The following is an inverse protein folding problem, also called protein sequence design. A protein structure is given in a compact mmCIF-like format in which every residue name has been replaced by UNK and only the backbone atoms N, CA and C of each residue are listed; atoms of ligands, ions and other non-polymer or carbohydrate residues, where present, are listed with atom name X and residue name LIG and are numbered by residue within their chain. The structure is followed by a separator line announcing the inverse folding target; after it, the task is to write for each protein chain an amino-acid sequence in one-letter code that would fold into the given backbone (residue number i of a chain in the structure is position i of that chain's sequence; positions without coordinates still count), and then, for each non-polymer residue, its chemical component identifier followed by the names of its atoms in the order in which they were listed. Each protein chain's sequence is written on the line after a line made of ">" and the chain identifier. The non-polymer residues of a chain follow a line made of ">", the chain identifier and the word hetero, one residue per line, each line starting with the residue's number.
data_IF_625699989962
#
_entry.id   IF_625699989962
#
_cell.length_a   1.000
_cell.length_b   1.000
_cell.length_c   1.000
_cell.angle_alpha   90.00
_cell.angle_beta   90.00
_cell.angle_gamma   90.00
#
_symmetry.space_group_name_H-M   'P 1'
#
loop_
_entity.id
_entity.type
_entity.pdbx_description
1 polymer ?
#
# COMPACT_ATOMS: atom_id res chain seq x y z
N UNK A 1 -26.74 -28.45 -24.58
CA UNK A 1 -26.23 -28.20 -23.75
C UNK A 1 -25.65 -28.67 -22.68
N UNK A 2 -26.98 -29.73 -22.10
CA UNK A 2 -26.08 -30.53 -20.96
C UNK A 2 -24.72 -31.29 -20.85
N UNK A 3 -24.85 -31.88 -22.53
CA UNK A 3 -23.52 -32.41 -22.57
C UNK A 3 -22.42 -32.03 -22.46
N UNK A 4 -22.55 -30.86 -23.04
CA UNK A 4 -20.43 -30.36 -23.21
C UNK A 4 -20.48 -29.45 -21.88
N UNK A 5 -21.18 -29.41 -21.08
CA UNK A 5 -20.90 -29.50 -19.45
C UNK A 5 -20.56 -30.67 -18.26
N UNK A 6 -21.15 -31.77 -19.03
CA UNK A 6 -20.71 -32.95 -18.34
C UNK A 6 -18.98 -33.21 -18.78
N UNK A 7 -18.78 -32.75 -19.87
CA UNK A 7 -17.59 -33.22 -20.71
C UNK A 7 -16.36 -32.16 -20.25
N UNK A 8 -16.56 -30.86 -19.59
CA UNK A 8 -15.83 -29.72 -19.54
C UNK A 8 -15.92 -30.38 -18.17
N UNK A 9 -17.00 -30.61 -17.03
CA UNK A 9 -16.45 -31.21 -15.90
C UNK A 9 -15.90 -32.17 -15.56
N UNK A 10 -15.83 -33.25 -16.55
CA UNK A 10 -15.09 -34.24 -16.54
C UNK A 10 -13.46 -33.96 -17.06
N UNK A 11 -13.11 -32.85 -17.85
CA UNK A 11 -12.02 -32.42 -18.24
C UNK A 11 -11.41 -31.98 -17.00
N UNK A 12 -11.69 -31.12 -15.93
CA UNK A 12 -11.61 -30.36 -15.28
C UNK A 12 -10.83 -31.18 -14.29
N UNK A 13 -11.76 -32.02 -13.81
CA UNK A 13 -11.75 -33.04 -12.84
C UNK A 13 -10.26 -34.01 -13.22
N UNK A 14 -9.89 -34.60 -14.14
CA UNK A 14 -8.89 -35.61 -14.76
C UNK A 14 -8.11 -34.14 -14.86
N UNK A 15 -7.32 -33.20 -14.57
CA UNK A 15 -6.84 -32.28 -15.19
C UNK A 15 -6.42 -32.11 -13.32
N UNK A 16 -7.34 -31.82 -12.66
CA UNK A 16 -6.79 -31.98 -11.27
C UNK A 16 -6.42 -32.93 -10.33
N UNK A 17 -7.16 -33.84 -11.17
CA UNK A 17 -5.88 -35.33 -10.51
C UNK A 17 -4.48 -35.33 -10.88
N UNK A 18 -4.56 -35.43 -12.37
CA UNK A 18 -2.99 -34.94 -12.84
C UNK A 18 -2.12 -34.28 -12.30
N UNK A 19 -2.49 -32.77 -11.77
CA UNK A 19 -1.77 -31.76 -10.91
C UNK A 19 -2.07 -32.34 -9.66
N UNK A 20 -3.01 -32.62 -8.77
CA UNK A 20 -2.56 -33.34 -7.77
C UNK A 20 -1.59 -34.68 -7.34
N UNK A 21 -1.77 -35.38 -7.97
CA UNK A 21 -0.95 -36.51 -8.29
C UNK A 21 1.18 -36.14 -8.40
N UNK A 22 0.49 -34.82 -9.15
CA UNK A 22 2.42 -34.17 -9.32
C UNK A 22 2.62 -34.42 -10.72
N UNK A 23 1.75 -34.82 -11.88
CA UNK A 23 1.81 -34.84 -13.69
C UNK A 23 2.32 -33.34 -13.43
N UNK A 24 3.64 -33.42 -14.41
CA UNK A 24 4.08 -32.71 -15.39
C UNK A 24 2.91 -32.40 -16.71
N UNK A 25 3.60 -30.74 -16.75
CA UNK A 25 2.60 -30.10 -17.85
C UNK A 25 2.36 -31.21 -19.33
N UNK A 26 3.50 -31.84 -19.53
CA UNK A 26 3.93 -32.77 -20.28
C UNK A 26 3.09 -34.09 -20.68
N UNK A 27 2.98 -34.45 -19.38
CA UNK A 27 2.41 -35.75 -19.07
C UNK A 27 0.73 -35.44 -19.20
N UNK A 28 0.29 -34.24 -18.72
CA UNK A 28 -1.37 -33.96 -19.12
C UNK A 28 -0.98 -33.39 -20.51
N UNK A 29 -0.37 -33.08 -21.05
CA UNK A 29 -0.60 -32.98 -22.58
C UNK A 29 -0.90 -34.81 -23.32
N UNK A 30 0.17 -35.60 -23.16
CA UNK A 30 0.17 -36.77 -23.48
C UNK A 30 -0.87 -37.69 -23.16
N UNK A 31 -1.53 -37.49 -22.02
CA UNK A 31 -2.67 -37.91 -21.64
C UNK A 31 -4.20 -37.58 -22.22
N UNK A 32 -4.41 -36.20 -21.94
CA UNK A 32 -5.05 -35.47 -22.23
C UNK A 32 -5.69 -34.84 -23.31
N UNK A 33 -4.54 -34.49 -24.19
CA UNK A 33 -4.21 -33.62 -25.32
C UNK A 33 -4.61 -34.67 -26.76
N UNK A 34 -5.06 -35.58 -26.40
CA UNK A 34 -5.47 -36.46 -27.82
C UNK A 34 -6.96 -36.49 -28.11
N UNK A 35 -7.62 -35.67 -26.99
CA UNK A 35 -9.26 -36.03 -26.71
C UNK A 35 -9.67 -34.58 -27.10
N UNK A 36 -8.73 -33.29 -26.97
CA UNK A 36 -8.92 -31.75 -27.42
C UNK A 36 -7.95 -31.11 -27.59
N UNK A 37 -8.78 -29.93 -27.94
CA UNK A 37 -7.59 -28.80 -28.44
C UNK A 37 -6.81 -28.20 -27.74
N UNK A 38 -5.61 -28.35 -28.41
CA UNK A 38 -4.30 -27.92 -27.18
C UNK A 38 -4.57 -26.58 -26.51
N UNK A 39 -4.97 -25.77 -27.18
CA UNK A 39 -4.97 -23.78 -26.64
C UNK A 39 -6.29 -24.24 -25.39
N UNK A 40 -7.29 -24.96 -25.69
CA UNK A 40 -8.31 -25.14 -24.45
C UNK A 40 -7.69 -25.95 -23.34
N UNK A 41 -7.03 -27.45 -23.43
CA UNK A 41 -6.06 -27.83 -22.40
C UNK A 41 -5.12 -26.46 -21.47
N UNK A 42 -4.73 -26.02 -22.35
CA UNK A 42 -3.47 -25.10 -21.88
C UNK A 42 -4.77 -23.60 -20.74
N UNK A 43 -5.32 -23.72 -21.50
CA UNK A 43 -6.50 -22.80 -20.58
C UNK A 43 -7.29 -23.36 -19.45
N UNK A 44 -7.48 -24.71 -19.46
CA UNK A 44 -8.02 -25.38 -18.03
C UNK A 44 -7.00 -25.66 -17.25
N UNK A 45 -5.54 -26.28 -17.93
CA UNK A 45 -4.70 -26.55 -16.92
C UNK A 45 -4.52 -25.05 -15.93
N UNK A 46 -4.57 -24.02 -16.43
CA UNK A 46 -4.19 -22.93 -16.01
C UNK A 46 -5.45 -22.58 -15.20
N UNK A 47 -6.83 -22.58 -15.03
CA UNK A 47 -7.61 -22.69 -14.04
C UNK A 47 -7.69 -23.61 -13.57
N UNK A 48 -7.49 -24.41 -13.73
CA UNK A 48 -7.32 -25.45 -12.32
C UNK A 48 -6.21 -25.42 -11.60
N UNK A 49 -5.01 -24.76 -11.67
CA UNK A 49 -3.83 -24.52 -11.26
C UNK A 49 -4.24 -23.67 -9.80
N UNK A 50 -4.90 -22.81 -11.20
CA UNK A 50 -5.53 -21.19 -10.09
C UNK A 50 -6.54 -22.35 -9.08
N UNK A 51 -6.98 -22.22 -9.55
CA UNK A 51 -8.27 -23.00 -8.17
C UNK A 51 -7.95 -23.59 -7.16
N UNK A 52 -6.53 -24.45 -7.78
CA UNK A 52 -5.87 -24.83 -6.70
C UNK A 52 -5.15 -23.98 -5.73
N UNK A 53 -4.60 -23.17 -6.12
CA UNK A 53 -4.19 -22.34 -5.04
C UNK A 53 -4.53 -21.21 -4.40
N UNK A 54 -6.04 -21.04 -5.03
CA UNK A 54 -6.78 -20.23 -4.34
C UNK A 54 -7.70 -20.86 -3.12
N UNK A 55 -7.40 -21.86 -3.44
CA UNK A 55 -8.11 -23.34 -2.27
C UNK A 55 -7.20 -23.26 -0.98
N UNK A 56 -5.49 -23.40 -1.61
CA UNK A 56 -4.60 -24.07 -0.60
C UNK A 56 -3.94 -22.57 -0.04
N UNK A 57 -3.88 -21.38 -0.64
CA UNK A 57 -3.52 -20.07 -0.16
C UNK A 57 -3.65 -19.83 0.87
N UNK A 58 -5.10 -19.32 1.50
CA UNK A 58 -5.17 -18.60 2.19
C UNK A 58 -5.14 -19.70 3.96
N UNK A 59 -5.30 -21.34 3.43
CA UNK A 59 -5.07 -22.28 4.66
C UNK A 59 -3.63 -21.86 4.92
N UNK A 60 -2.13 -21.64 3.86
CA UNK A 60 -1.22 -21.68 4.33
C UNK A 60 -0.79 -20.61 5.20
N UNK A 61 -1.34 -19.29 4.62
CA UNK A 61 -1.07 -17.56 4.91
C UNK A 61 -1.56 -17.94 6.59
N UNK A 62 -3.00 -18.24 6.88
CA UNK A 62 -3.21 -18.52 8.27
C UNK A 62 -2.57 -20.06 9.21
N UNK A 63 -1.88 -20.58 8.77
CA UNK A 63 -1.12 -21.49 9.91
C UNK A 63 0.13 -20.71 9.85
N UNK A 64 0.79 -19.59 8.86
CA UNK A 64 2.03 -19.04 8.95
C UNK A 64 1.49 -17.81 10.46
N UNK A 65 0.19 -17.24 9.91
CA UNK A 65 -0.19 -16.34 11.09
C UNK A 65 -0.20 -16.75 12.26
N UNK A 66 -0.25 -18.24 12.71
CA UNK A 66 -0.37 -18.85 13.97
C UNK A 66 1.14 -19.50 14.67
N UNK A 67 2.23 -19.14 14.04
CA UNK A 67 3.50 -19.27 14.40
C UNK A 67 3.79 -20.73 13.39
N UNK A 68 2.96 -21.25 12.16
CA UNK A 68 3.62 -22.88 11.75
C UNK A 68 5.23 -22.24 11.27
N UNK A 69 6.02 -23.38 11.31
CA UNK A 69 7.28 -22.99 10.72
C UNK A 69 7.19 -23.83 9.34
N UNK A 70 8.52 -22.73 8.27
CA UNK A 70 8.19 -23.59 6.95
C UNK A 70 8.19 -25.29 6.71
N UNK A 71 8.83 -25.55 7.95
CA UNK A 71 8.44 -27.23 7.68
C UNK A 71 6.99 -28.15 7.94
N UNK A 72 6.74 -27.38 8.68
CA UNK A 72 5.42 -27.45 8.91
C UNK A 72 4.20 -27.16 7.49
N UNK A 73 4.25 -26.44 7.39
CA UNK A 73 3.65 -25.49 6.01
C UNK A 73 4.31 -26.66 4.76
N UNK A 74 5.06 -26.80 5.26
CA UNK A 74 5.35 -27.57 3.89
C UNK A 74 5.04 -29.45 4.09
N UNK A 75 5.27 -29.77 4.91
CA UNK A 75 4.49 -31.08 4.95
C UNK A 75 2.75 -31.13 5.27
N UNK A 76 2.30 -30.14 5.64
CA UNK A 76 1.00 -29.76 5.66
C UNK A 76 0.30 -29.88 3.92
N UNK A 77 1.09 -28.94 3.17
CA UNK A 77 0.83 -29.06 1.74
C UNK A 77 1.12 -29.99 0.71
N UNK A 78 2.05 -30.92 1.44
CA UNK A 78 2.77 -31.64 0.77
C UNK A 78 1.73 -32.92 0.60
N UNK A 79 1.21 -33.57 1.71
CA UNK A 79 0.03 -34.18 1.61
C UNK A 79 -1.23 -34.31 0.68
N UNK A 80 -1.24 -33.05 0.10
CA UNK A 80 -2.26 -33.13 -1.05
C UNK A 80 -1.82 -32.80 -2.12
N UNK A 81 -0.20 -31.81 -2.57
CA UNK A 81 0.16 -31.22 -3.29
C UNK A 81 1.28 -32.13 -4.07
N UNK A 82 1.52 -31.97 -5.00
CA UNK A 82 3.45 -32.94 -5.46
C UNK A 82 3.84 -31.83 -6.57
N UNK A 83 4.46 -32.07 -6.97
CA UNK A 83 4.70 -31.54 -8.16
C UNK A 83 5.64 -29.92 -8.32
N UNK A 84 4.96 -29.37 -9.40
CA UNK A 84 4.86 -28.49 -10.05
C UNK A 84 3.63 -27.32 -9.23
N UNK A 85 2.70 -28.35 -9.12
CA UNK A 85 1.78 -27.35 -8.44
C UNK A 85 1.68 -27.06 -6.53
N UNK A 86 2.56 -28.23 -6.08
CA UNK A 86 2.89 -27.66 -4.73
C UNK A 86 4.05 -26.70 -4.97
N UNK A 87 5.13 -26.66 -5.59
CA UNK A 87 5.97 -25.35 -5.56
C UNK A 87 5.04 -23.77 -6.04
N UNK A 88 4.03 -24.14 -7.25
CA UNK A 88 3.26 -22.70 -7.20
C UNK A 88 2.46 -22.09 -6.22
N UNK A 89 1.76 -22.99 -5.46
CA UNK A 89 1.04 -23.19 -4.45
C UNK A 89 2.17 -22.30 -3.22
N UNK A 90 3.18 -23.01 -2.95
CA UNK A 90 3.88 -22.63 -2.14
C UNK A 90 4.46 -21.00 -2.62
N UNK A 91 4.73 -20.61 -3.45
CA UNK A 91 5.34 -19.71 -3.64
C UNK A 91 4.38 -18.43 -3.68
N UNK A 92 3.28 -18.89 -4.51
CA UNK A 92 1.89 -18.00 -3.97
C UNK A 92 1.62 -17.23 -3.02
N UNK A 93 1.34 -18.36 -2.54
CA UNK A 93 1.47 -18.23 -0.62
C UNK A 93 2.36 -16.97 0.26
N UNK A 94 3.43 -17.24 0.19
CA UNK A 94 4.37 -16.77 0.70
C UNK A 94 4.54 -15.65 0.30
N UNK A 95 4.54 -15.18 -1.52
CA UNK A 95 4.46 -13.72 -1.65
C UNK A 95 3.24 -13.49 -1.33
N UNK A 96 1.82 -13.39 -1.43
CA UNK A 96 0.84 -12.98 -1.00
C UNK A 96 0.83 -12.23 1.06
N UNK A 97 1.91 -13.57 1.86
CA UNK A 97 1.89 -13.17 3.47
C UNK A 97 2.99 -12.26 3.35
N UNK A 98 4.08 -12.24 2.19
CA UNK A 98 4.74 -10.93 2.16
C UNK A 98 4.69 -9.62 2.10
N UNK A 99 3.74 -9.96 0.92
CA UNK A 99 2.87 -8.23 1.07
C UNK A 99 1.98 -7.62 2.00
N UNK A 100 1.27 -8.97 2.75
CA UNK A 100 0.19 -8.26 3.78
C UNK A 100 0.99 -8.20 4.71
N UNK A 101 2.35 -8.42 5.35
CA UNK A 101 2.69 -8.08 6.13
C UNK A 101 3.92 -7.01 5.84
N UNK A 102 4.24 -6.85 4.60
CA UNK A 102 4.35 -5.58 4.25
C UNK A 102 3.24 -4.72 4.44
N UNK A 103 2.12 -4.40 4.11
CA UNK A 103 1.11 -3.61 4.30
C UNK A 103 0.72 -3.42 5.78
N UNK A 104 0.99 -4.64 6.56
CA UNK A 104 0.65 -4.17 8.03
C UNK A 104 2.36 -3.46 8.19
N UNK A 105 2.96 -3.74 8.49
CA UNK A 105 4.90 -3.17 9.10
C UNK A 105 4.22 -1.35 8.41
N UNK A 106 3.65 -0.77 7.06
CA UNK A 106 3.84 -0.02 6.61
C UNK A 106 2.55 0.80 7.37
N UNK A 107 2.02 0.43 7.41
CA UNK A 107 0.55 0.87 8.44
C UNK A 107 0.97 1.51 10.08
N UNK A 108 1.73 0.32 10.62
CA UNK A 108 2.14 0.46 12.36
C UNK A 108 3.42 1.28 12.12
N UNK A 109 4.00 1.89 11.58
CA UNK A 109 5.04 2.94 10.69
C UNK A 109 4.34 4.31 11.75
N UNK A 110 4.39 4.82 12.87
CA UNK A 110 3.98 5.92 13.65
C UNK A 110 5.45 6.45 14.00
N UNK A 111 6.25 6.11 14.52
CA UNK A 111 7.49 6.69 14.94
C UNK A 111 8.98 6.19 14.86
N UNK A 112 10.00 6.96 14.66
CA UNK A 112 11.39 6.63 14.31
C UNK A 112 12.04 5.41 15.86
N UNK A 113 11.21 5.70 16.34
CA UNK A 113 12.39 5.01 17.91
C UNK A 113 11.43 3.57 17.94
N UNK A 114 10.11 3.60 17.41
CA UNK A 114 9.37 1.69 17.56
C UNK A 114 9.77 1.07 16.45
N UNK A 115 11.05 2.13 15.64
CA UNK A 115 11.01 0.99 14.07
C UNK A 115 12.07 -0.87 14.88
N UNK A 116 12.90 -0.69 15.83
CA UNK A 116 13.44 -1.99 16.12
C UNK A 116 12.32 -2.83 16.68
N UNK A 117 11.44 -2.70 17.45
CA UNK A 117 10.38 -3.47 18.07
C UNK A 117 9.49 -4.02 16.76
N UNK A 118 9.45 -3.04 15.66
CA UNK A 118 9.03 -3.59 14.64
C UNK A 118 9.14 -4.86 13.64
N UNK A 119 10.20 -4.30 13.50
CA UNK A 119 11.58 -5.47 13.14
C UNK A 119 11.56 -6.92 13.45
N UNK A 120 11.51 -6.61 14.77
CA UNK A 120 11.30 -7.85 15.47
C UNK A 120 10.40 -8.28 15.63
N UNK A 121 8.43 -7.91 15.84
CA UNK A 121 7.53 -8.40 16.04
C UNK A 121 7.34 -8.88 14.43
N UNK A 122 7.74 -8.55 13.38
CA UNK A 122 7.49 -9.02 11.89
C UNK A 122 8.08 -10.48 11.47
N UNK A 123 9.55 -10.32 11.97
CA UNK A 123 10.94 -10.91 11.94
C UNK A 123 10.04 -12.23 12.01
N UNK A 124 10.51 -13.66 11.06
CA UNK A 124 10.24 -14.85 11.36
C UNK A 124 10.69 -15.65 10.04
N UNK A 125 10.67 -17.14 10.28
CA UNK A 125 10.89 -18.06 9.67
C UNK A 125 10.60 -17.89 7.92
N UNK A 126 9.71 -17.27 7.57
CA UNK A 126 9.23 -16.58 6.59
C UNK A 126 9.74 -15.03 5.65
N UNK A 127 9.85 -14.34 6.74
CA UNK A 127 10.68 -13.07 6.22
C UNK A 127 11.22 -12.33 6.85
N UNK A 128 12.70 -12.20 6.36
CA UNK A 128 14.41 -12.12 6.67
C UNK A 128 14.34 -10.90 7.88
N UNK A 129 15.08 -10.56 8.06
CA UNK A 129 15.07 -9.43 9.12
C UNK A 129 15.25 -8.32 8.12
N UNK A 130 16.18 -8.52 7.20
CA UNK A 130 16.34 -7.37 6.26
C UNK A 130 15.60 -7.04 5.28
N UNK A 131 14.32 -7.92 4.97
CA UNK A 131 13.51 -7.20 4.51
C UNK A 131 12.45 -6.32 5.01
N UNK A 132 12.42 -6.65 6.39
CA UNK A 132 11.68 -5.61 6.93
C UNK A 132 11.82 -4.33 7.19
N UNK A 133 13.64 -4.31 7.74
CA UNK A 133 14.37 -3.27 7.61
C UNK A 133 14.14 -2.28 6.33
N UNK A 134 14.45 -2.72 5.05
CA UNK A 134 14.67 -2.56 3.92
C UNK A 134 12.98 -1.55 3.77
N UNK A 135 11.80 -2.30 4.23
CA UNK A 135 10.40 -1.63 3.75
C UNK A 135 10.23 -0.13 4.54
N UNK A 136 10.65 -0.63 5.98
CA UNK A 136 10.75 0.36 6.73
C UNK A 136 11.32 1.61 6.32
N UNK A 137 12.76 1.52 6.06
CA UNK A 137 13.64 2.43 5.26
C UNK A 137 13.12 3.08 3.96
N UNK A 138 12.62 2.25 3.28
CA UNK A 138 12.25 2.56 1.82
C UNK A 138 10.60 3.74 2.32
N UNK A 139 9.60 2.97 3.10
CA UNK A 139 8.55 4.23 3.91
C UNK A 139 9.46 5.42 4.04
N UNK A 140 10.19 5.24 5.14
CA UNK A 140 10.72 6.11 5.86
C UNK A 140 11.54 7.44 4.75
N UNK A 141 11.98 6.87 4.09
CA UNK A 141 12.97 7.74 3.03
C UNK A 141 11.87 8.63 2.06
N UNK A 142 10.85 7.93 1.61
CA UNK A 142 9.33 8.14 0.97
C UNK A 142 9.01 9.31 2.41
N UNK A 143 8.60 8.64 2.74
CA UNK A 143 7.43 10.32 4.04
C UNK A 143 8.73 11.27 4.18
N UNK A 144 10.02 11.40 4.19
CA UNK A 144 11.01 12.29 4.82
C UNK A 144 10.83 13.56 3.42
N UNK A 145 11.27 12.71 2.40
CA UNK A 145 11.18 13.57 0.70
C UNK A 145 9.86 14.29 0.52
N UNK A 146 8.63 13.28 0.99
CA UNK A 146 7.67 14.77 1.08
C UNK A 146 7.05 15.51 1.91
N UNK A 147 7.68 15.16 3.02
CA UNK A 147 7.80 16.20 3.68
C UNK A 147 8.53 17.44 3.97
N UNK A 148 9.41 17.16 3.24
CA UNK A 148 10.44 18.36 3.07
C UNK A 148 9.84 18.89 1.51
N UNK A 149 9.32 18.37 0.75
CA UNK A 149 8.47 19.05 -0.72
C UNK A 149 7.50 20.02 0.10
N UNK A 150 6.39 19.60 1.20
CA UNK A 150 5.33 20.36 1.03
C UNK A 150 5.88 21.50 2.17
N UNK A 151 6.88 21.46 2.89
CA UNK A 151 7.27 22.65 3.56
C UNK A 151 7.78 23.44 2.41
N UNK A 152 8.70 22.77 1.60
CA UNK A 152 9.01 23.74 0.33
C UNK A 152 8.06 24.14 -0.45
N UNK A 153 6.64 23.39 -0.75
CA UNK A 153 5.75 23.97 -0.97
C UNK A 153 4.83 25.06 -0.22
N UNK A 154 4.98 25.16 0.49
CA UNK A 154 4.38 25.72 2.03
C UNK A 154 5.02 27.11 2.17
N UNK A 155 6.19 27.27 2.08
CA UNK A 155 7.52 28.17 2.53
C UNK A 155 6.90 29.29 0.85
N UNK A 156 6.97 28.65 -0.46
CA UNK A 156 6.64 29.19 -1.30
C UNK A 156 5.28 29.33 -1.56
N UNK A 157 4.40 28.99 -0.99
CA UNK A 157 3.03 30.10 -1.12
C UNK A 157 2.54 31.08 0.15
N UNK A 158 4.08 30.78 1.37
CA UNK A 158 3.49 31.77 2.36
C UNK A 158 4.34 32.96 1.56
N UNK A 159 5.12 33.07 0.98
CA UNK A 159 6.06 34.13 0.42
C UNK A 159 5.01 34.48 -0.66
N UNK A 160 4.86 33.85 -1.79
CA UNK A 160 3.68 34.47 -2.33
C UNK A 160 2.35 35.24 -1.91
N UNK A 161 1.71 34.78 -1.05
CA UNK A 161 1.53 35.36 0.25
C UNK A 161 1.56 36.69 0.28
N UNK A 162 3.33 36.67 0.26
CA UNK A 162 3.36 38.38 1.32
C UNK A 162 3.49 39.28 -0.22
N UNK A 163 4.12 38.56 -1.07
CA UNK A 163 4.16 39.54 -2.07
C UNK A 163 2.82 39.86 -2.76
N UNK A 164 2.03 39.16 -2.75
CA UNK A 164 0.69 39.97 -2.94
C UNK A 164 -0.15 41.01 -1.82
N UNK A 165 0.34 40.67 -1.04
CA UNK A 165 -0.05 41.64 0.22
C UNK A 165 0.83 43.17 0.36
N UNK A 166 1.89 42.94 -0.07
CA UNK A 166 2.81 44.24 -0.01
C UNK A 166 2.60 44.91 -2.15
N UNK A 167 2.27 44.31 -2.84
CA UNK A 167 1.59 44.95 -4.47
C UNK A 167 0.46 45.33 -3.50
N UNK A 168 -0.24 44.67 -3.06
CA UNK A 168 -1.78 44.93 -2.93
C UNK A 168 -1.94 46.92 -2.03
N UNK A 169 -0.88 46.62 -0.94
CA UNK A 169 -0.83 47.75 0.06
C UNK A 169 0.01 49.02 -0.69
N UNK A 170 0.94 48.77 -2.06
CA UNK A 170 1.53 49.55 -2.30
C UNK A 170 0.49 50.36 -3.98
N UNK A 171 -0.61 49.51 -4.16
CA UNK A 171 -1.24 50.04 -5.18
C UNK A 171 -2.48 50.61 -4.18
N UNK A 172 -2.87 50.09 -2.93
CA UNK A 172 -3.76 50.94 -2.01
C UNK A 172 -3.26 52.54 -1.74
N UNK A 173 -2.08 52.24 -1.13
CA UNK A 173 -1.51 53.57 -1.11
C UNK A 173 -1.36 54.69 -2.23
N UNK A 174 -0.83 53.95 -3.71
CA UNK A 174 -0.83 54.68 -4.77
C UNK A 174 -2.45 55.27 -5.19
N UNK A 175 -3.60 54.49 -5.08
CA UNK A 175 -4.80 55.06 -5.22
C UNK A 175 -5.56 55.75 -4.37
N UNK A 176 -4.73 55.48 -2.94
CA UNK A 176 -4.90 56.65 -1.75
C UNK A 176 -4.71 58.29 -2.22
N UNK A 177 -3.47 58.04 -2.69
CA UNK A 177 -2.58 59.53 -2.82
C UNK A 177 -3.39 60.26 -4.15
N UNK A 178 -4.47 59.24 -5.27
CA UNK A 178 -4.76 60.06 -6.26
C UNK A 178 -6.70 60.09 -6.21
N UNK A 179 -6.82 59.27 -4.71
CA UNK A 179 -8.14 59.75 -4.70
C UNK A 179 -8.65 60.86 -3.54
N UNK A 180 -9.04 62.08 -3.98
CA UNK A 180 -9.52 62.85 -3.05
C UNK A 180 -11.45 62.38 -2.58
N UNK A 181 -10.87 61.88 -1.13
CA UNK A 181 -11.86 62.25 -0.32
C UNK A 181 -14.06 62.08 -0.18
N UNK A 182 -13.77 61.30 -1.26
CA UNK A 182 -15.28 60.62 -0.99
C UNK A 182 -15.78 59.64 -1.02
N UNK A 183 -14.58 58.43 -1.80
CA UNK A 183 -14.82 56.88 -1.38
C UNK A 183 -14.11 55.99 -0.34
N UNK A 184 -13.74 56.73 0.58
CA UNK A 184 -12.74 56.61 1.62
C UNK A 184 -13.16 55.50 2.53
N UNK A 185 -14.58 55.30 3.25
CA UNK A 185 -14.74 55.01 4.38
C UNK A 185 -14.92 53.13 4.11
N UNK A 186 -15.78 53.13 2.50
CA UNK A 186 -15.97 51.79 2.06
C UNK A 186 -15.20 50.89 2.22
N UNK A 187 -13.78 51.21 1.03
CA UNK A 187 -12.97 50.69 0.82
C UNK A 187 -11.99 50.32 2.13
N UNK A 188 -12.01 50.98 2.75
CA UNK A 188 -10.78 50.45 3.87
C UNK A 188 -11.65 49.63 5.11
N UNK A 189 -12.67 49.48 4.41
CA UNK A 189 -13.75 48.35 5.70
C UNK A 189 -13.14 47.27 5.08
N UNK A 190 -13.83 47.13 3.45
CA UNK A 190 -13.50 46.08 2.47
C UNK A 190 -11.94 45.01 2.78
N UNK A 191 -10.90 45.86 2.96
CA UNK A 191 -9.30 45.73 2.93
C UNK A 191 -9.07 45.39 4.15
N UNK A 192 -9.58 46.12 5.34
CA UNK A 192 -9.36 45.56 6.90
C UNK A 192 -10.58 44.08 7.19
N UNK A 193 -11.39 44.07 6.49
CA UNK A 193 -11.85 42.22 6.87
C UNK A 193 -11.18 41.40 6.31
N UNK A 194 -10.79 41.52 4.96
CA UNK A 194 -10.28 40.77 3.91
C UNK A 194 -8.56 40.60 4.61
N UNK A 195 -7.60 41.76 4.81
CA UNK A 195 -6.35 41.32 5.76
C UNK A 195 -6.86 40.61 7.33
N UNK A 196 -7.75 41.34 7.75
CA UNK A 196 -8.04 40.44 9.14
C UNK A 196 -8.36 38.86 9.37
N UNK A 197 -9.28 38.67 8.08
CA UNK A 197 -8.96 36.88 7.57
C UNK A 197 -7.83 36.43 7.19
N UNK A 198 -7.04 36.42 6.50
CA UNK A 198 -5.66 36.14 6.07
C UNK A 198 -4.72 36.24 7.56
N UNK A 199 -4.49 37.25 8.41
CA UNK A 199 -4.02 37.44 9.62
C UNK A 199 -4.85 36.14 10.54
N UNK A 200 -5.75 35.85 10.50
CA UNK A 200 -6.65 35.01 11.43
C UNK A 200 -6.03 33.78 11.18
N UNK A 201 -6.36 33.18 9.71
CA UNK A 201 -5.75 32.19 8.95
C UNK A 201 -4.46 31.68 9.46
N UNK A 202 -3.23 32.43 9.11
CA UNK A 202 -2.08 32.77 9.96
C UNK A 202 -1.68 32.70 11.00
N UNK A 203 -2.52 33.21 11.97
CA UNK A 203 -2.36 32.74 13.54
C UNK A 203 -3.08 31.78 14.32
N UNK A 204 -3.93 30.95 13.48
CA UNK A 204 -4.58 29.83 13.78
C UNK A 204 -3.35 28.64 13.72
N UNK A 205 -2.79 28.91 12.61
CA UNK A 205 -1.74 28.09 11.53
C UNK A 205 -0.79 27.74 12.84
N UNK A 206 -0.16 28.99 13.13
CA UNK A 206 0.83 29.27 14.09
C UNK A 206 1.18 28.71 15.25
N UNK A 207 0.01 28.58 15.93
CA UNK A 207 -0.86 28.72 16.73
C UNK A 207 -0.26 27.06 17.60
N UNK A 208 -0.80 26.06 16.34
CA UNK A 208 -1.07 24.65 16.51
C UNK A 208 0.04 24.59 16.51
N UNK A 209 1.16 24.49 16.17
CA UNK A 209 2.70 23.94 15.75
C UNK A 209 3.66 24.52 17.44
N UNK A 210 2.93 25.07 17.87
CA UNK A 210 3.57 25.38 19.06
C UNK A 210 3.47 24.63 20.41
N UNK A 211 2.14 24.47 20.13
CA UNK A 211 1.31 23.25 21.24
C UNK A 211 1.82 21.85 20.88
N UNK A 212 2.13 21.87 20.11
CA UNK A 212 2.25 19.51 19.42
C UNK A 212 4.03 19.51 20.04
N UNK A 213 4.26 20.50 20.25
CA UNK A 213 6.35 20.99 21.20
C UNK A 213 6.28 20.72 22.37
N UNK A 214 5.03 20.92 23.24
CA UNK A 214 5.22 21.28 24.50
C UNK A 214 4.67 20.30 25.15
N UNK A 215 4.51 18.74 24.53
CA UNK A 215 4.46 17.57 25.47
C UNK A 215 5.39 16.88 25.97
N UNK A 216 6.51 16.73 25.53
CA UNK A 216 7.42 16.06 25.37
C UNK A 216 8.54 16.00 26.36
N UNK A 217 8.82 16.77 27.45
CA UNK A 217 9.37 17.35 28.25
C UNK A 217 8.78 17.37 30.04
N UNK A 218 8.76 16.16 30.30
CA UNK A 218 8.05 15.21 31.28
C UNK A 218 7.41 14.20 31.80
N UNK A 219 8.32 13.54 32.08
CA UNK A 219 8.78 12.41 33.39
C UNK A 219 9.54 11.11 32.97
N UNK A 220 10.39 11.29 34.35
CA UNK A 220 11.44 10.35 34.61
C UNK A 220 12.33 9.95 33.66
#
# INVERSE_FOLDING_TARGET
>A
MIKQESELLILVEEVEECLLSGASKSDIYAKIGKSIERRQLEETIELVENKIVDRYSPLVIKMIERGATKKQVGELLGKELRGDIFSRCLKYSLRQYEETVRTKVVAEIRALDEIPALVDKYTNDFIERKKVEEWVRTHCVGVQTRQKKEKKNMLIRGLAGIVVAVVGLILYLKIYHDLTFEVLPVLGVIFMQGFAGVLRSMFVHVVSDDFVNYGSTSSE
#
